data_IF_393325130024
#
_entry.id   IF_393325130024
#
_cell.length_a   1.000
_cell.length_b   1.000
_cell.length_c   1.000
_cell.angle_alpha   90.00
_cell.angle_beta   90.00
_cell.angle_gamma   90.00
#
_symmetry.space_group_name_H-M   'P 1'
#
loop_
_entity.id
_entity.type
_entity.pdbx_description
1 polymer ?
#
# COMPACT_ATOMS: atom_id res chain seq x y z
N UNK A 1 -17.59 3.62 20.60
CA UNK A 1 -16.54 3.55 19.80
C UNK A 1 -15.68 3.98 20.08
N UNK A 2 -14.47 3.40 19.02
CA UNK A 2 -12.90 3.44 19.62
C UNK A 2 -12.47 4.78 19.39
N UNK A 3 -11.58 5.06 20.04
CA UNK A 3 -11.00 6.56 20.39
C UNK A 3 -10.40 6.97 18.95
N UNK A 4 -10.17 8.10 19.00
CA UNK A 4 -9.61 8.85 18.06
C UNK A 4 -8.05 8.12 17.57
N UNK A 5 -7.52 8.52 19.15
CA UNK A 5 -6.11 7.56 19.27
C UNK A 5 -6.08 6.23 19.19
N UNK A 6 -6.96 5.55 19.36
CA UNK A 6 -7.20 4.02 18.55
C UNK A 6 -7.36 3.79 17.02
N UNK A 7 -8.33 4.60 16.61
CA UNK A 7 -8.06 4.89 15.31
C UNK A 7 -6.60 5.36 14.56
N UNK A 8 -6.10 6.12 15.10
CA UNK A 8 -4.86 6.78 14.47
C UNK A 8 -3.93 5.32 14.16
N UNK A 9 -3.76 4.92 15.41
CA UNK A 9 -3.00 3.70 15.81
C UNK A 9 -2.80 2.65 14.62
N UNK A 10 -4.20 2.13 14.80
CA UNK A 10 -4.55 0.96 13.56
C UNK A 10 -4.43 1.62 11.85
N UNK A 11 -4.49 2.59 11.54
CA UNK A 11 -4.67 3.08 10.38
C UNK A 11 -2.70 3.14 10.38
N UNK A 12 -2.17 3.87 10.64
CA UNK A 12 -0.76 3.62 10.97
C UNK A 12 0.01 1.98 10.51
N UNK A 13 -0.93 0.82 11.58
CA UNK A 13 -0.28 -0.25 11.05
C UNK A 13 -0.92 -0.63 10.22
N UNK A 14 -2.06 -0.72 9.56
CA UNK A 14 -2.46 -1.23 8.42
C UNK A 14 -1.27 -0.19 7.39
N UNK A 15 -1.48 1.04 7.25
CA UNK A 15 -0.39 1.90 6.52
C UNK A 15 1.06 1.16 6.08
N UNK A 16 1.50 1.03 7.45
CA UNK A 16 2.89 0.32 6.93
C UNK A 16 2.89 -1.17 6.92
N UNK A 17 2.31 -2.13 6.78
CA UNK A 17 1.96 -3.40 6.44
C UNK A 17 1.58 -3.43 4.86
N UNK A 18 0.59 -2.18 4.23
CA UNK A 18 0.47 -1.75 2.79
C UNK A 18 1.74 -1.81 2.20
N UNK A 19 2.85 -1.11 3.14
CA UNK A 19 4.02 -0.52 2.22
C UNK A 19 4.87 -1.34 2.58
N UNK A 20 5.20 -2.36 3.02
CA UNK A 20 6.21 -3.04 3.16
C UNK A 20 5.71 -4.12 1.70
N UNK A 21 4.25 -4.47 1.16
CA UNK A 21 4.00 -4.86 0.01
C UNK A 21 3.79 -4.58 -0.88
N UNK A 22 4.01 -3.06 -0.94
CA UNK A 22 4.13 -2.18 -2.32
C UNK A 22 5.38 -2.23 -2.54
N UNK A 23 6.72 -2.36 -1.44
CA UNK A 23 7.85 -2.43 -2.00
C UNK A 23 8.56 -3.63 -2.19
N UNK A 24 7.58 -4.82 -1.89
CA UNK A 24 8.20 -6.29 -2.52
C UNK A 24 7.70 -6.30 -3.39
N UNK A 25 6.49 -5.69 -4.38
CA UNK A 25 5.56 -6.24 -5.07
C UNK A 25 6.43 -5.03 -6.09
N UNK A 26 7.00 -4.11 -6.12
CA UNK A 26 7.56 -3.12 -6.97
C UNK A 26 8.86 -3.76 -6.96
N UNK A 27 9.72 -4.32 -5.76
CA UNK A 27 10.71 -4.83 -6.35
C UNK A 27 10.80 -5.90 -7.27
N UNK A 28 9.45 -6.86 -6.61
CA UNK A 28 9.60 -7.83 -8.01
C UNK A 28 9.40 -7.59 -9.71
N UNK A 29 8.73 -6.63 -9.68
CA UNK A 29 8.09 -6.39 -11.09
C UNK A 29 8.86 -5.08 -11.86
N UNK A 30 10.39 -4.82 -11.10
CA UNK A 30 11.46 -4.07 -11.37
C UNK A 30 12.55 -5.09 -12.21
N UNK A 31 11.95 -6.69 -11.60
CA UNK A 31 13.25 -7.69 -11.71
C UNK A 31 13.01 -8.22 -13.16
N UNK A 32 13.43 -8.15 -14.24
CA UNK A 32 12.74 -8.57 -15.43
C UNK A 32 12.93 -10.00 -15.76
N UNK A 33 14.11 -10.47 -14.89
CA UNK A 33 14.31 -12.19 -14.47
C UNK A 33 13.09 -12.41 -14.14
N UNK A 34 12.80 -12.23 -12.59
CA UNK A 34 11.52 -12.69 -12.54
C UNK A 34 9.66 -12.37 -13.03
N UNK A 35 9.99 -11.23 -14.08
CA UNK A 35 9.04 -11.13 -14.72
C UNK A 35 8.51 -11.94 -15.77
N UNK A 36 9.47 -12.23 -16.17
CA UNK A 36 9.76 -12.99 -17.18
C UNK A 36 9.07 -14.50 -17.29
N UNK A 37 9.14 -14.87 -16.20
CA UNK A 37 8.78 -16.58 -15.07
C UNK A 37 6.88 -16.21 -15.63
N UNK A 38 6.59 -15.49 -14.87
CA UNK A 38 4.85 -15.39 -14.99
C UNK A 38 3.88 -15.13 -16.12
N UNK A 39 4.87 -14.44 -17.31
CA UNK A 39 4.13 -14.03 -18.50
C UNK A 39 3.32 -12.59 -17.79
N UNK A 40 3.47 -12.17 -19.62
CA UNK A 40 2.88 -10.47 -19.23
C UNK A 40 1.36 -10.26 -19.72
N UNK A 41 0.08 -11.33 -18.86
CA UNK A 41 -1.23 -11.02 -18.60
C UNK A 41 -0.77 -10.69 -16.91
N UNK A 42 -0.23 -11.61 -16.08
CA UNK A 42 -0.15 -11.68 -14.71
C UNK A 42 0.84 -10.85 -13.94
N UNK A 43 2.03 -10.33 -15.58
CA UNK A 43 2.66 -9.10 -14.82
C UNK A 43 1.67 -7.73 -15.05
N UNK A 44 0.75 -7.60 -15.80
CA UNK A 44 0.32 -6.51 -16.12
C UNK A 44 -0.94 -6.32 -14.96
N UNK A 45 -1.64 -7.68 -14.21
CA UNK A 45 -2.49 -7.78 -13.16
C UNK A 45 -1.56 -7.17 -11.86
N UNK A 46 -0.28 -7.42 -11.94
CA UNK A 46 0.50 -7.42 -10.49
C UNK A 46 0.78 -5.94 -10.80
N UNK A 47 1.47 -4.96 -11.97
CA UNK A 47 0.81 -3.69 -12.24
C UNK A 47 -0.07 -2.73 -11.66
N UNK A 48 -1.22 -3.20 -12.36
CA UNK A 48 -2.83 -2.97 -11.69
C UNK A 48 -2.18 -2.97 -10.30
N UNK A 49 -2.39 -3.68 -9.79
CA UNK A 49 -2.44 -4.05 -8.25
C UNK A 49 -1.51 -3.13 -7.40
N UNK A 50 -0.56 -2.80 -7.83
CA UNK A 50 0.63 -1.90 -7.27
C UNK A 50 -0.15 -0.60 -7.30
N UNK A 51 -0.62 -0.08 -8.35
CA UNK A 51 -1.48 1.35 -8.61
C UNK A 51 -2.52 1.47 -7.49
N UNK A 52 -3.38 0.39 -7.20
CA UNK A 52 -4.21 0.39 -6.54
C UNK A 52 -3.46 0.70 -4.87
N UNK A 53 -2.40 0.00 -4.77
CA UNK A 53 -1.77 -0.14 -3.51
C UNK A 53 -1.00 1.20 -3.10
N UNK A 54 -0.47 1.89 -4.01
CA UNK A 54 0.27 3.03 -3.95
C UNK A 54 -0.94 4.24 -3.28
N UNK A 55 -2.20 4.39 -4.25
CA UNK A 55 -3.16 4.86 -4.32
C UNK A 55 -3.85 4.40 -2.65
N UNK A 56 -4.14 3.56 -2.16
CA UNK A 56 -4.57 3.78 -1.05
C UNK A 56 -3.89 3.76 0.15
N UNK A 57 -2.11 3.55 0.01
CA UNK A 57 -1.20 4.18 1.02
C UNK A 57 -1.67 5.87 1.01
N UNK A 58 -1.82 6.25 -0.40
CA UNK A 58 -2.16 7.82 -0.18
C UNK A 58 -3.27 8.31 0.50
N UNK A 59 -4.60 7.33 0.74
CA UNK A 59 -5.68 7.50 1.35
C UNK A 59 -5.37 7.54 2.56
N UNK A 60 -5.00 6.67 3.38
CA UNK A 60 -4.23 6.43 4.26
C UNK A 60 -3.38 7.70 5.04
N UNK A 61 -2.82 7.79 4.67
CA UNK A 61 -2.00 9.54 4.54
C UNK A 61 -2.64 10.28 4.92
N UNK A 62 -4.04 10.46 4.07
CA UNK A 62 -4.81 11.80 3.68
C UNK A 62 -5.15 11.52 5.07
N UNK A 63 -5.54 10.91 5.56
CA UNK A 63 -7.12 10.12 6.93
C UNK A 63 -5.91 10.35 8.47
N UNK A 64 -4.90 9.78 7.74
CA UNK A 64 -3.98 10.05 9.46
C UNK A 64 -3.80 11.02 9.57
N UNK A 65 -3.83 12.41 8.23
CA UNK A 65 -3.18 13.49 8.67
C UNK A 65 -4.14 13.73 8.99
N UNK A 66 -5.55 13.89 8.54
CA UNK A 66 -6.78 14.94 9.01
C UNK A 66 -7.30 14.45 10.46
N UNK A 67 -7.11 12.83 10.89
CA UNK A 67 -7.22 12.95 12.45
C UNK A 67 -6.14 13.34 13.31
N UNK A 68 -5.30 13.58 12.95
CA UNK A 68 -3.85 14.79 14.02
C UNK A 68 -4.26 15.69 14.05
N UNK A 69 -5.11 16.50 12.69
CA UNK A 69 -5.07 18.19 12.50
C UNK A 69 -6.13 18.40 13.66
N UNK A 70 -7.04 16.78 14.05
CA UNK A 70 -8.51 17.34 15.01
C UNK A 70 -8.45 16.53 16.09
N UNK A 71 -7.12 16.52 16.53
CA UNK A 71 -6.98 15.83 17.72
C UNK A 71 -7.19 16.64 18.69
#
# INVERSE_FOLDING_TARGET
MKSTEQVIKELKQEKAELSEKVVKLENFLSDKTKTDLVGALQVRLMQHQLECMIEYVTVLNNRIYVLELTR
#
